data_IF_670013967153
#
_entry.id   IF_670013967153
#
_cell.length_a   1.000
_cell.length_b   1.000
_cell.length_c   1.000
_cell.angle_alpha   90.00
_cell.angle_beta   90.00
_cell.angle_gamma   90.00
#
_symmetry.space_group_name_H-M   'P 1'
#
loop_
_entity.id
_entity.type
_entity.pdbx_description
1 polymer ?
#
# COMPACT_ATOMS: atom_id res chain seq x y z
N UNK A 1 0.07 7.48 19.40
CA UNK A 1 1.84 7.30 19.29
C UNK A 1 2.33 7.63 17.70
N UNK A 2 3.46 7.70 17.57
CA UNK A 2 3.95 7.77 16.19
C UNK A 2 4.03 6.69 14.92
N UNK A 3 4.02 5.13 15.98
CA UNK A 3 3.73 4.08 15.63
C UNK A 3 2.68 4.02 14.36
N UNK A 4 1.49 3.83 15.40
CA UNK A 4 0.16 4.01 15.28
C UNK A 4 -0.57 5.22 13.97
N UNK A 5 0.16 6.24 14.13
CA UNK A 5 -0.37 7.35 13.15
C UNK A 5 0.60 7.25 11.85
N UNK A 6 1.89 6.68 11.83
CA UNK A 6 2.35 6.60 10.82
C UNK A 6 2.09 5.32 10.11
N UNK A 7 1.40 4.02 10.92
CA UNK A 7 0.40 3.01 9.88
C UNK A 7 -0.98 3.23 9.44
N UNK A 8 -1.81 4.17 10.17
CA UNK A 8 -2.58 4.95 9.52
C UNK A 8 -2.69 5.60 8.54
N UNK A 9 -1.62 6.55 8.38
CA UNK A 9 -1.25 7.12 7.47
C UNK A 9 -1.16 6.17 5.78
N UNK A 10 -0.12 5.43 6.16
CA UNK A 10 0.25 4.84 5.28
C UNK A 10 -0.45 3.94 4.62
N UNK A 11 -1.79 2.88 5.83
CA UNK A 11 -2.50 2.24 5.04
C UNK A 11 -3.86 3.00 4.25
N UNK A 12 -3.94 4.44 4.50
CA UNK A 12 -4.82 5.15 3.88
C UNK A 12 -4.20 5.46 2.47
N UNK A 13 -3.10 6.10 2.58
CA UNK A 13 -2.48 6.51 1.29
C UNK A 13 -1.99 5.52 0.25
N UNK A 14 -1.82 4.24 1.00
CA UNK A 14 -1.70 3.20 -0.10
C UNK A 14 -2.99 2.75 -0.73
N UNK A 15 -3.84 2.40 -0.02
CA UNK A 15 -5.39 1.65 -0.40
C UNK A 15 -5.48 3.11 -1.40
N UNK A 16 -5.67 4.64 -1.24
CA UNK A 16 -5.98 5.28 -2.36
C UNK A 16 -5.14 5.29 -3.31
N UNK A 17 -3.90 5.13 -3.64
CA UNK A 17 -3.07 4.97 -4.82
C UNK A 17 -3.42 3.40 -5.22
N UNK A 18 -3.45 2.38 -4.81
CA UNK A 18 -3.89 0.84 -4.88
C UNK A 18 -5.15 0.90 -5.89
N UNK A 19 -6.11 1.74 -5.48
CA UNK A 19 -7.53 2.01 -6.24
C UNK A 19 -7.29 2.95 -7.15
N UNK A 20 -6.40 3.80 -7.27
CA UNK A 20 -6.06 4.51 -8.60
C UNK A 20 -5.64 3.73 -9.46
N UNK A 21 -4.90 2.68 -9.36
CA UNK A 21 -4.34 1.66 -10.36
C UNK A 21 -5.39 0.58 -10.53
N UNK A 22 -6.23 0.60 -10.19
CA UNK A 22 -7.60 -0.61 -10.49
C UNK A 22 -6.94 -2.06 -9.63
N UNK A 23 -6.03 -1.62 -8.49
CA UNK A 23 -5.16 -3.25 -7.70
C UNK A 23 -4.16 -3.73 -8.26
N UNK A 24 -3.56 -2.85 -8.87
CA UNK A 24 -2.68 -3.45 -10.15
C UNK A 24 -1.60 -3.02 -8.92
N UNK A 25 -0.53 -4.14 -8.07
CA UNK A 25 0.42 -4.35 -7.11
C UNK A 25 1.54 -3.32 -7.89
N UNK A 26 1.99 -4.15 -8.96
CA UNK A 26 3.04 -3.77 -9.71
C UNK A 26 3.06 -2.11 -10.21
N UNK A 27 1.87 -1.31 -11.04
CA UNK A 27 2.16 -0.75 -11.25
C UNK A 27 1.93 0.71 -10.08
N UNK A 28 1.30 0.44 -9.06
CA UNK A 28 1.11 1.46 -7.47
C UNK A 28 2.25 1.11 -6.80
N UNK A 29 3.20 -0.16 -7.14
CA UNK A 29 4.60 0.30 -6.35
C UNK A 29 5.57 0.95 -7.02
N UNK A 30 5.38 0.94 -8.31
CA UNK A 30 6.34 1.76 -9.47
C UNK A 30 6.05 3.30 -9.00
N UNK A 31 4.54 3.64 -9.10
CA UNK A 31 4.23 4.89 -8.77
C UNK A 31 4.39 5.47 -7.08
N UNK A 32 4.62 4.59 -6.12
CA UNK A 32 5.09 5.24 -4.71
C UNK A 32 6.70 4.79 -4.58
N UNK A 33 7.53 4.22 -5.24
CA UNK A 33 9.05 4.53 -5.16
C UNK A 33 8.88 2.76 -4.55
N UNK A 34 8.31 2.02 -4.35
CA UNK A 34 8.84 0.80 -3.61
C UNK A 34 9.25 -0.23 -4.46
N UNK A 35 9.42 -1.25 -4.41
CA UNK A 35 9.49 -2.61 -4.80
C UNK A 35 8.03 -3.53 -4.60
N UNK A 36 7.81 -4.28 -5.77
CA UNK A 36 6.70 -4.76 -5.09
C UNK A 36 6.48 -5.55 -4.30
N UNK A 37 7.34 -6.47 -4.12
CA UNK A 37 7.42 -7.69 -2.91
C UNK A 37 7.10 -6.72 -1.66
N UNK A 38 8.28 -5.60 -1.62
CA UNK A 38 8.24 -5.06 -0.38
C UNK A 38 6.57 -4.38 -0.43
N UNK A 39 6.28 -3.87 -1.08
CA UNK A 39 4.90 -3.37 -0.77
C UNK A 39 3.66 -4.61 -0.78
N UNK A 40 3.64 -5.75 -1.56
CA UNK A 40 2.74 -5.89 -1.00
C UNK A 40 2.85 -7.02 0.18
N UNK A 41 4.55 -6.97 0.87
CA UNK A 41 4.03 -7.52 2.44
C UNK A 41 3.71 -6.52 3.47
N UNK A 42 3.93 -5.21 3.03
CA UNK A 42 3.41 -4.06 3.70
C UNK A 42 1.82 -4.18 3.64
N UNK A 43 1.31 -3.85 2.52
CA UNK A 43 -0.15 -4.40 2.37
C UNK A 43 -1.07 -5.50 3.23
N UNK A 44 -0.03 -6.28 3.44
CA UNK A 44 -0.69 -7.17 4.33
C UNK A 44 -0.51 -7.33 5.74
N UNK A 45 0.39 -6.41 5.94
CA UNK A 45 0.66 -6.07 7.52
C UNK A 45 -0.53 -5.23 7.54
N UNK A 46 -0.56 -4.04 6.87
CA UNK A 46 -1.61 -3.24 7.40
C UNK A 46 -3.21 -3.84 7.24
N UNK A 47 -3.24 -4.82 6.44
CA UNK A 47 -4.36 -5.22 6.66
C UNK A 47 -5.67 -4.52 5.29
N UNK A 48 -4.78 -4.41 3.99
CA UNK A 48 -5.20 -3.72 3.20
C UNK A 48 -5.51 -4.80 2.12
N UNK A 49 -6.95 -4.77 1.60
CA UNK A 49 -6.91 -5.87 0.43
C UNK A 49 -7.57 -4.99 -0.60
N UNK A 50 -7.74 -5.99 -1.66
CA UNK A 50 -7.69 -5.63 -3.00
C UNK A 50 -7.08 -5.54 -3.85
N UNK A 51 -5.83 -5.92 -3.79
CA UNK A 51 -4.84 -6.17 -4.89
C UNK A 51 -4.62 -7.63 -5.30
N UNK A 52 -3.52 -7.38 -6.48
CA UNK A 52 -3.27 -8.85 -6.76
C UNK A 52 -1.81 -9.08 -7.02
#
# INVERSE_FOLDING_TARGET
PLREARENFEKEYLTTQLKKFGGNISKTAKFVGMERSALHRKLKLLGVRGFN
#
